data_IF_966361048109
#
_entry.id   IF_966361048109
#
_cell.length_a   1.000
_cell.length_b   1.000
_cell.length_c   1.000
_cell.angle_alpha   90.00
_cell.angle_beta   90.00
_cell.angle_gamma   90.00
#
_symmetry.space_group_name_H-M   'P 1'
#
loop_
_entity.id
_entity.type
_entity.pdbx_description
1 polymer ?
#
# COMPACT_ATOMS: atom_id res chain seq x y z
N UNK A 1 -6.23 -5.14 41.54
CA UNK A 1 -5.59 -3.88 40.76
C UNK A 1 -6.80 -2.97 41.53
N UNK A 2 -6.71 -1.82 41.92
CA UNK A 2 -7.50 -1.08 42.25
C UNK A 2 -8.45 0.04 41.38
N UNK A 3 -9.68 0.42 41.15
CA UNK A 3 -9.79 1.74 40.83
C UNK A 3 -11.36 1.84 41.41
N UNK A 4 -12.02 2.26 42.97
CA UNK A 4 -12.32 3.78 43.17
C UNK A 4 -13.48 4.16 41.91
N UNK A 5 -14.62 4.39 42.61
CA UNK A 5 -15.44 5.01 42.08
C UNK A 5 -16.12 5.95 43.30
N UNK A 6 -16.23 6.99 42.92
CA UNK A 6 -16.88 8.08 44.13
C UNK A 6 -18.29 9.00 43.62
N UNK A 7 -18.79 9.44 44.63
CA UNK A 7 -19.55 10.41 45.24
C UNK A 7 -21.47 10.30 44.52
N UNK A 8 -22.06 10.52 45.51
CA UNK A 8 -23.28 11.11 45.91
C UNK A 8 -23.38 12.33 45.56
N UNK A 9 -24.52 12.93 45.00
CA UNK A 9 -25.02 13.73 46.18
C UNK A 9 -26.56 13.72 46.78
N UNK A 10 -26.44 13.96 47.63
CA UNK A 10 -27.65 13.89 49.05
C UNK A 10 -28.97 14.91 48.78
N UNK A 11 -29.82 14.50 48.36
CA UNK A 11 -30.99 15.80 48.74
C UNK A 11 -31.75 16.17 50.30
N UNK A 12 -32.27 17.16 50.11
CA UNK A 12 -33.03 17.53 51.60
C UNK A 12 -33.16 19.26 51.16
N UNK A 13 -34.07 19.31 51.00
CA UNK A 13 -35.55 20.17 51.82
C UNK A 13 -36.86 20.34 51.10
N UNK A 14 -37.54 20.00 52.67
CA UNK A 14 -39.06 20.08 52.97
C UNK A 14 -38.94 21.69 53.23
N UNK A 15 -40.31 21.88 52.93
CA UNK A 15 -40.73 23.08 53.35
C UNK A 15 -42.30 23.50 52.58
N UNK A 16 -43.48 23.12 54.05
CA UNK A 16 -44.78 22.99 53.79
C UNK A 16 -45.26 24.43 54.54
N UNK A 17 -46.07 24.83 53.82
CA UNK A 17 -46.74 26.11 54.90
C UNK A 17 -48.31 26.64 53.23
N UNK A 18 -49.18 26.52 54.11
CA UNK A 18 -50.31 28.00 53.44
C UNK A 18 -51.61 27.48 52.84
N UNK A 19 -52.49 27.04 53.11
CA UNK A 19 -53.59 28.04 53.23
C UNK A 19 -54.77 28.03 52.29
N UNK A 20 -56.16 28.08 52.66
CA UNK A 20 -57.45 27.94 52.46
C UNK A 20 -58.47 28.66 50.72
N UNK A 21 -58.87 27.72 50.31
CA UNK A 21 -60.22 28.16 49.19
C UNK A 21 -60.48 27.44 48.78
N UNK A 22 -61.96 27.62 49.58
CA UNK A 22 -63.15 26.51 49.04
C UNK A 22 -63.38 27.22 47.91
N UNK A 23 -63.11 26.57 46.36
CA UNK A 23 -64.05 26.72 45.33
C UNK A 23 -63.30 25.81 44.24
N UNK A 24 -64.21 25.11 43.45
CA UNK A 24 -63.82 24.12 42.33
C UNK A 24 -62.84 22.77 42.67
N UNK A 25 -62.93 21.87 43.57
CA UNK A 25 -62.59 20.99 43.72
C UNK A 25 -62.77 19.94 42.59
N UNK A 26 -64.30 19.87 41.87
CA UNK A 26 -64.37 18.55 40.84
C UNK A 26 -63.65 19.07 39.34
N UNK A 27 -63.55 20.12 39.40
CA UNK A 27 -62.79 20.84 37.73
C UNK A 27 -61.27 20.90 37.76
N UNK A 28 -60.99 21.27 39.06
CA UNK A 28 -59.10 21.11 39.15
C UNK A 28 -58.71 19.77 39.17
N UNK A 29 -59.34 18.61 39.63
CA UNK A 29 -58.83 17.04 40.08
C UNK A 29 -59.36 16.62 38.45
N UNK A 30 -60.17 16.96 37.49
CA UNK A 30 -60.12 16.60 36.44
C UNK A 30 -59.29 17.08 35.40
N UNK A 31 -58.84 18.45 35.54
CA UNK A 31 -58.10 18.82 34.50
C UNK A 31 -56.07 18.14 34.59
N UNK A 32 -55.94 18.09 36.14
CA UNK A 32 -54.97 17.18 36.35
C UNK A 32 -54.97 16.07 36.21
N UNK A 33 -55.96 15.07 35.97
CA UNK A 33 -56.23 13.34 35.88
C UNK A 33 -55.84 13.77 34.04
N UNK A 34 -56.69 14.79 33.25
CA UNK A 34 -56.16 14.78 32.12
C UNK A 34 -54.71 15.25 31.46
N UNK A 35 -54.10 15.89 32.62
CA UNK A 35 -52.52 15.78 32.36
C UNK A 35 -51.87 14.73 32.67
N UNK A 36 -51.86 14.23 33.61
CA UNK A 36 -51.33 13.11 34.00
C UNK A 36 -52.14 12.13 32.95
N UNK A 37 -52.96 11.52 32.35
CA UNK A 37 -53.06 11.08 31.31
C UNK A 37 -52.30 10.85 30.16
N UNK A 38 -52.40 12.55 29.78
CA UNK A 38 -51.43 12.85 28.37
C UNK A 38 -49.78 12.29 28.77
N UNK A 39 -49.54 12.83 30.02
CA UNK A 39 -47.98 12.54 30.15
C UNK A 39 -47.69 10.86 30.44
N UNK A 40 -48.72 10.60 30.42
CA UNK A 40 -48.35 8.53 30.76
C UNK A 40 -48.20 8.25 28.78
N UNK A 41 -49.44 9.08 28.27
CA UNK A 41 -49.70 8.70 26.85
C UNK A 41 -48.14 9.23 26.20
N UNK A 42 -47.45 9.71 26.28
CA UNK A 42 -46.22 10.52 25.97
C UNK A 42 -45.26 9.87 26.40
N UNK A 43 -45.28 9.46 27.71
CA UNK A 43 -43.98 7.90 28.35
C UNK A 43 -44.24 6.46 27.32
N UNK A 44 -45.80 6.17 27.36
CA UNK A 44 -45.62 5.02 26.60
C UNK A 44 -45.32 5.05 25.35
N UNK A 45 -45.50 6.47 24.37
CA UNK A 45 -44.89 6.30 23.16
C UNK A 45 -43.54 6.32 23.34
N UNK A 46 -42.60 6.63 24.24
CA UNK A 46 -41.89 7.05 24.31
C UNK A 46 -40.54 5.51 24.39
N UNK A 47 -41.48 5.23 25.61
CA UNK A 47 -41.27 3.44 25.88
C UNK A 47 -41.26 2.42 24.38
N UNK A 48 -42.44 2.44 24.07
CA UNK A 48 -41.95 1.99 22.60
C UNK A 48 -40.97 2.13 21.28
N UNK A 49 -40.89 3.16 21.47
CA UNK A 49 -39.95 3.61 20.30
C UNK A 49 -38.68 3.44 21.18
N UNK A 50 -38.62 3.00 22.61
CA UNK A 50 -37.20 2.80 23.21
C UNK A 50 -37.16 1.01 23.47
N UNK A 51 -38.36 0.37 23.00
CA UNK A 51 -38.32 -1.04 22.65
C UNK A 51 -38.01 -1.27 21.27
N UNK A 52 -38.62 -0.46 20.43
CA UNK A 52 -38.30 -0.90 18.74
C UNK A 52 -36.58 -0.64 18.37
N UNK A 53 -36.34 0.25 19.21
CA UNK A 53 -34.51 0.48 18.97
C UNK A 53 -33.93 -0.58 19.74
N UNK A 54 -33.86 -1.17 20.84
CA UNK A 54 -33.58 -2.00 21.47
C UNK A 54 -34.04 -3.94 20.74
N UNK A 55 -34.62 -3.52 20.37
CA UNK A 55 -34.98 -5.06 19.67
C UNK A 55 -34.24 -4.98 18.02
N UNK A 56 -34.39 -4.07 17.25
CA UNK A 56 -33.20 -3.94 16.27
C UNK A 56 -31.83 -4.24 16.71
N UNK A 57 -31.02 -3.53 17.96
CA UNK A 57 -29.79 -3.75 18.62
C UNK A 57 -29.78 -4.97 18.74
N UNK A 58 -30.73 -5.80 19.79
CA UNK A 58 -30.44 -7.48 19.46
C UNK A 58 -30.43 -8.22 18.32
N UNK A 59 -31.35 -7.99 17.19
CA UNK A 59 -31.32 -8.39 15.78
C UNK A 59 -30.28 -8.30 15.21
N UNK A 60 -29.45 -7.36 15.80
CA UNK A 60 -27.96 -7.28 15.07
C UNK A 60 -26.96 -7.60 15.40
N UNK A 61 -27.07 -7.66 17.11
CA UNK A 61 -26.05 -8.18 17.88
C UNK A 61 -26.15 -10.19 17.59
N UNK A 62 -27.62 -9.92 17.68
CA UNK A 62 -27.61 -11.57 17.11
C UNK A 62 -27.13 -12.03 15.74
N UNK A 63 -27.32 -11.04 15.10
CA UNK A 63 -26.36 -11.46 13.65
C UNK A 63 -25.21 -11.94 13.51
N UNK A 64 -24.62 -10.68 14.17
CA UNK A 64 -23.47 -10.59 14.38
C UNK A 64 -22.47 -12.07 15.40
N UNK A 65 -23.55 -12.40 16.51
CA UNK A 65 -22.63 -13.20 17.09
C UNK A 65 -22.60 -14.69 16.20
N UNK A 66 -24.07 -14.76 15.16
CA UNK A 66 -23.98 -16.10 14.45
C UNK A 66 -22.80 -15.67 13.60
N UNK A 67 -22.58 -14.90 12.82
CA UNK A 67 -21.54 -14.61 11.81
C UNK A 67 -20.02 -14.77 12.76
N UNK A 68 -20.24 -14.69 13.83
CA UNK A 68 -18.56 -14.77 14.51
C UNK A 68 -18.40 -16.39 14.90
N UNK A 69 -19.75 -16.89 15.47
CA UNK A 69 -19.91 -18.15 15.52
C UNK A 69 -19.46 -19.16 14.37
N UNK A 70 -20.04 -18.81 13.11
CA UNK A 70 -19.70 -19.55 11.92
C UNK A 70 -18.38 -19.18 11.45
N UNK A 71 -17.40 -18.07 11.55
CA UNK A 71 -15.78 -17.93 11.41
C UNK A 71 -15.18 -18.55 12.17
N UNK A 72 -15.65 -19.25 13.69
CA UNK A 72 -15.29 -19.88 14.41
C UNK A 72 -14.99 -21.26 13.90
N UNK A 73 -16.04 -22.05 13.70
CA UNK A 73 -16.14 -22.99 13.66
C UNK A 73 -15.20 -23.38 12.09
N UNK A 74 -15.43 -22.54 11.02
CA UNK A 74 -14.29 -22.65 9.80
C UNK A 74 -12.61 -22.31 10.21
N UNK A 75 -12.00 -21.72 11.57
CA UNK A 75 -11.08 -21.60 12.16
C UNK A 75 -10.66 -23.22 12.68
N UNK A 76 -11.50 -23.56 13.14
CA UNK A 76 -11.29 -24.56 13.75
C UNK A 76 -10.90 -25.92 13.08
N UNK A 77 -12.22 -25.89 12.18
CA UNK A 77 -11.42 -26.90 10.64
C UNK A 77 -10.27 -26.47 10.01
N UNK A 78 -10.26 -25.54 10.29
CA UNK A 78 -8.75 -25.05 9.25
C UNK A 78 -7.44 -25.73 10.33
N UNK A 79 -7.35 -25.55 11.48
CA UNK A 79 -6.68 -25.59 12.58
C UNK A 79 -6.47 -27.40 12.57
N UNK A 80 -7.84 -27.66 12.78
CA UNK A 80 -7.53 -29.52 12.36
C UNK A 80 -6.66 -29.74 11.31
N UNK A 81 -7.18 -29.05 9.97
CA UNK A 81 -6.71 -29.73 9.00
C UNK A 81 -4.52 -29.55 9.07
N UNK A 82 -4.29 -28.22 9.61
CA UNK A 82 -3.08 -28.00 9.94
C UNK A 82 -2.54 -28.85 10.47
N UNK A 83 -3.19 -29.23 11.90
CA UNK A 83 -2.58 -30.25 12.45
C UNK A 83 -2.15 -31.76 11.85
N UNK A 84 -3.16 -32.19 11.21
CA UNK A 84 -3.09 -33.33 10.68
C UNK A 84 -2.11 -33.50 9.85
N UNK A 85 -1.84 -31.92 9.08
CA UNK A 85 -0.80 -32.32 7.67
C UNK A 85 0.59 -32.24 8.77
N UNK A 86 0.77 -31.38 10.31
CA UNK A 86 2.01 -31.70 10.72
C UNK A 86 2.08 -32.71 11.06
N UNK A 87 1.43 -33.61 11.54
CA UNK A 87 1.27 -35.35 12.11
C UNK A 87 1.56 -35.88 10.98
N UNK A 88 1.17 -35.78 9.78
CA UNK A 88 2.05 -36.32 8.64
C UNK A 88 3.21 -35.99 7.91
N UNK A 89 3.91 -34.78 8.18
CA UNK A 89 4.76 -34.29 8.31
C UNK A 89 6.22 -34.76 8.98
N UNK A 90 5.56 -34.65 10.44
CA UNK A 90 6.31 -35.92 11.95
C UNK A 90 6.58 -36.83 11.19
N UNK A 91 5.72 -37.87 11.09
CA UNK A 91 5.68 -39.34 10.23
C UNK A 91 6.38 -38.63 9.26
N UNK A 92 6.74 -38.28 8.12
CA UNK A 92 7.57 -38.49 7.04
C UNK A 92 9.48 -37.67 7.19
N UNK A 93 8.86 -37.39 8.64
CA UNK A 93 10.43 -36.76 8.82
C UNK A 93 11.15 -38.11 9.59
N UNK A 94 10.03 -38.59 10.76
CA UNK A 94 10.58 -40.08 11.20
C UNK A 94 11.04 -41.30 10.57
N UNK A 95 10.01 -40.82 9.54
CA UNK A 95 10.41 -42.47 8.56
C UNK A 95 11.69 -42.18 7.67
N UNK A 96 11.81 -40.81 7.48
CA UNK A 96 13.85 -40.57 6.66
C UNK A 96 14.47 -40.34 7.37
N UNK A 97 14.40 -40.08 9.04
CA UNK A 97 15.69 -40.35 10.27
C UNK A 97 15.84 -41.84 10.15
N UNK A 98 14.48 -42.86 9.85
CA UNK A 98 14.45 -44.23 10.09
C UNK A 98 15.59 -45.31 9.18
N UNK A 99 15.28 -44.42 7.87
CA UNK A 99 15.43 -44.60 6.71
C UNK A 99 17.10 -43.88 6.70
N UNK A 100 17.93 -43.30 7.38
CA UNK A 100 18.87 -42.75 7.43
C UNK A 100 19.87 -43.25 8.32
N UNK A 101 18.87 -43.57 9.66
CA UNK A 101 19.18 -44.73 10.47
C UNK A 101 19.37 -45.84 11.01
N UNK A 102 18.95 -46.93 9.48
CA UNK A 102 19.31 -48.06 9.46
C UNK A 102 20.14 -48.60 8.34
N UNK A 103 21.23 -47.62 8.19
CA UNK A 103 22.03 -48.21 7.10
C UNK A 103 23.28 -47.95 7.97
N UNK A 104 23.10 -49.15 8.63
CA UNK A 104 24.86 -49.44 9.33
C UNK A 104 26.35 -49.17 8.56
N UNK A 105 27.03 -48.70 8.58
CA UNK A 105 28.26 -48.91 7.74
C UNK A 105 28.69 -48.13 6.66
N UNK A 106 29.26 -47.67 6.04
CA UNK A 106 29.76 -47.21 4.94
C UNK A 106 28.92 -45.92 3.95
N UNK A 107 28.41 -45.12 4.59
CA UNK A 107 28.89 -43.43 3.96
C UNK A 107 28.74 -42.44 5.20
N UNK A 108 30.03 -41.73 5.30
CA UNK A 108 30.65 -40.59 5.00
C UNK A 108 29.50 -39.93 6.60
N UNK A 109 30.15 -39.37 7.31
CA UNK A 109 29.64 -38.73 8.78
C UNK A 109 29.92 -37.24 7.88
N UNK A 110 30.12 -36.73 6.93
CA UNK A 110 30.13 -35.59 5.94
C UNK A 110 28.73 -35.38 5.16
N UNK A 111 27.33 -36.03 5.32
CA UNK A 111 26.42 -35.32 4.82
C UNK A 111 25.51 -34.69 5.35
N UNK A 112 25.27 -35.09 6.79
CA UNK A 112 24.73 -33.97 7.53
C UNK A 112 24.78 -33.17 7.96
N UNK A 113 26.50 -32.59 8.18
CA UNK A 113 27.17 -31.26 8.41
C UNK A 113 26.82 -30.46 6.69
N UNK A 114 26.86 -31.00 5.81
CA UNK A 114 26.55 -30.33 4.36
C UNK A 114 25.18 -29.78 4.35
N UNK A 115 24.27 -30.23 4.69
CA UNK A 115 22.75 -29.82 4.64
C UNK A 115 22.23 -28.58 5.19
N UNK A 116 22.68 -28.59 6.74
CA UNK A 116 22.60 -27.15 7.63
C UNK A 116 23.54 -26.32 7.13
N UNK A 117 24.90 -27.00 6.41
CA UNK A 117 26.22 -25.63 6.17
C UNK A 117 25.16 -25.07 5.08
N UNK A 118 24.51 -26.03 4.08
CA UNK A 118 23.78 -25.49 2.77
C UNK A 118 22.93 -24.44 3.17
N UNK A 119 21.80 -24.81 4.22
CA UNK A 119 20.96 -24.01 4.80
C UNK A 119 21.20 -22.39 5.31
N UNK A 120 22.47 -22.62 5.96
CA UNK A 120 22.96 -21.38 6.24
C UNK A 120 23.68 -20.85 5.54
N UNK A 121 24.34 -21.30 4.52
CA UNK A 121 24.68 -20.19 3.09
C UNK A 121 23.65 -19.76 2.33
N UNK A 122 22.58 -20.44 2.47
CA UNK A 122 21.34 -20.02 1.31
C UNK A 122 20.23 -19.33 2.32
N UNK A 123 21.01 -18.76 3.55
CA UNK A 123 20.39 -17.96 4.01
C UNK A 123 21.15 -16.65 3.93
N UNK A 124 22.41 -16.89 3.97
CA UNK A 124 23.03 -16.27 4.46
C UNK A 124 23.09 -15.36 2.85
N UNK A 125 23.43 -16.26 1.53
CA UNK A 125 22.79 -15.66 0.47
C UNK A 125 22.15 -14.62 -0.20
N UNK A 126 20.79 -15.21 0.64
CA UNK A 126 19.41 -14.39 0.58
C UNK A 126 19.69 -12.99 1.55
N UNK A 127 20.41 -12.97 2.54
CA UNK A 127 20.66 -11.88 3.07
C UNK A 127 21.25 -10.57 2.33
N UNK A 128 22.54 -11.48 1.75
CA UNK A 128 23.42 -10.35 1.18
C UNK A 128 22.58 -9.80 -0.48
N UNK A 129 21.60 -10.57 -0.77
CA UNK A 129 20.94 -10.56 -1.96
C UNK A 129 19.95 -9.42 -1.28
N UNK A 130 19.51 -9.22 -0.17
CA UNK A 130 18.41 -7.96 -0.24
C UNK A 130 19.17 -7.10 0.40
N UNK A 131 20.40 -6.83 0.95
CA UNK A 131 21.29 -5.85 1.53
C UNK A 131 21.56 -5.18 -0.36
N UNK A 132 22.17 -5.83 -1.07
CA UNK A 132 22.27 -5.29 -2.38
C UNK A 132 21.43 -4.58 -3.10
N UNK A 133 20.17 -5.17 -3.06
CA UNK A 133 18.92 -4.61 -3.40
C UNK A 133 18.75 -3.39 -2.67
N UNK A 134 19.46 -2.91 -1.49
CA UNK A 134 19.36 -1.13 -0.81
C UNK A 134 20.32 -0.53 -1.33
N UNK A 135 21.27 -1.20 -2.22
CA UNK A 135 22.40 -0.55 -2.56
C UNK A 135 22.15 0.20 -3.65
N UNK A 136 22.83 1.94 -3.24
CA UNK A 136 22.43 2.95 -3.94
C UNK A 136 23.60 3.00 -5.31
N UNK A 137 24.21 2.42 -5.26
CA UNK A 137 24.96 2.05 -6.64
C UNK A 137 24.29 0.80 -7.67
N UNK A 138 23.87 0.12 -6.88
CA UNK A 138 23.36 -0.87 -7.81
C UNK A 138 21.72 -0.06 -8.68
N UNK A 139 21.39 0.62 -7.49
CA UNK A 139 20.34 1.30 -7.85
C UNK A 139 20.78 2.53 -9.48
N UNK A 140 21.38 3.02 -9.11
CA UNK A 140 21.96 4.17 -9.96
C UNK A 140 22.41 3.53 -11.20
N UNK A 141 22.83 2.04 -11.35
CA UNK A 141 23.54 1.19 -12.40
C UNK A 141 21.96 0.94 -12.97
N UNK A 142 21.20 0.56 -12.62
CA UNK A 142 20.00 0.47 -13.01
C UNK A 142 19.30 1.13 -14.05
N UNK A 143 19.12 2.51 -13.12
CA UNK A 143 18.61 3.62 -13.61
C UNK A 143 19.86 4.51 -15.12
N UNK A 144 20.82 4.04 -15.11
CA UNK A 144 21.66 4.37 -16.18
C UNK A 144 21.69 3.37 -17.67
N UNK A 145 21.09 2.06 -16.86
CA UNK A 145 21.15 0.99 -18.26
C UNK A 145 19.98 0.89 -19.17
N UNK A 146 18.91 1.68 -17.99
CA UNK A 146 17.40 2.31 -18.93
C UNK A 146 17.41 3.40 -19.57
N UNK A 147 18.38 4.12 -18.61
CA UNK A 147 18.88 5.40 -20.34
C UNK A 147 19.29 4.68 -20.84
N UNK A 148 20.07 4.36 -21.27
CA UNK A 148 20.76 3.55 -21.93
C UNK A 148 20.15 2.76 -23.21
N UNK A 149 19.71 1.86 -23.05
CA UNK A 149 18.87 0.74 -23.68
C UNK A 149 18.19 1.03 -24.09
N UNK A 150 17.04 2.20 -23.58
CA UNK A 150 15.69 2.98 -24.44
C UNK A 150 16.33 4.42 -25.32
N UNK A 151 17.18 4.69 -24.80
CA UNK A 151 18.06 6.01 -25.50
C UNK A 151 17.43 7.42 -25.11
N UNK A 152 17.50 7.32 -23.77
CA UNK A 152 16.89 8.29 -23.38
C UNK A 152 17.96 9.34 -22.20
N UNK A 153 17.87 10.70 -22.47
CA UNK A 153 18.75 11.40 -21.64
C UNK A 153 18.07 11.05 -20.20
N UNK A 154 16.63 11.15 -20.01
CA UNK A 154 16.48 10.87 -18.44
C UNK A 154 15.12 10.54 -18.39
N UNK A 155 14.78 9.57 -16.81
CA UNK A 155 13.57 8.75 -17.01
C UNK A 155 12.47 9.68 -16.35
N UNK A 156 11.38 10.64 -17.28
CA UNK A 156 10.96 11.24 -16.88
C UNK A 156 9.55 11.26 -17.65
N UNK A 157 8.31 11.48 -17.29
CA UNK A 157 6.85 11.17 -18.07
C UNK A 157 7.36 11.77 -19.62
N UNK A 158 7.70 12.84 -19.66
CA UNK A 158 7.72 13.76 -21.29
C UNK A 158 8.77 13.16 -22.11
N UNK A 159 9.83 12.56 -21.27
CA UNK A 159 10.90 11.44 -22.61
C UNK A 159 10.82 10.28 -22.77
N UNK A 160 9.74 9.81 -22.35
CA UNK A 160 9.68 8.01 -22.02
C UNK A 160 9.16 8.02 -23.56
N UNK A 161 9.73 7.23 -24.00
CA UNK A 161 9.40 6.14 -25.86
C UNK A 161 7.85 6.09 -25.58
N UNK A 162 7.18 6.36 -27.07
CA UNK A 162 6.04 5.47 -27.28
C UNK A 162 6.06 4.47 -27.85
N UNK A 163 5.33 3.31 -27.42
CA UNK A 163 5.30 2.06 -28.20
C UNK A 163 5.18 2.10 -29.45
N UNK A 164 5.87 0.96 -30.67
CA UNK A 164 5.78 0.91 -31.77
C UNK A 164 5.14 -0.23 -32.20
N UNK A 165 4.10 -0.70 -32.91
CA UNK A 165 3.75 -1.66 -33.56
C UNK A 165 4.55 -2.28 -34.56
N UNK A 166 4.71 -1.05 -35.59
CA UNK A 166 5.73 -1.80 -36.56
C UNK A 166 7.39 -1.91 -35.77
N UNK A 167 7.64 -3.17 -35.77
CA UNK A 167 8.93 -3.72 -35.56
C UNK A 167 9.78 -2.96 -36.09
N UNK A 168 9.54 -3.13 -37.53
CA UNK A 168 10.44 -2.07 -38.81
C UNK A 168 10.89 -0.66 -38.23
N UNK A 169 10.38 -0.27 -37.43
CA UNK A 169 10.78 1.58 -37.07
C UNK A 169 11.29 1.87 -35.98
N UNK A 170 11.44 0.30 -35.38
CA UNK A 170 12.27 0.79 -34.36
C UNK A 170 13.67 1.05 -33.86
N UNK A 171 13.53 2.23 -32.98
CA UNK A 171 15.02 2.64 -32.86
C UNK A 171 16.32 2.21 -32.94
N UNK A 172 17.12 2.08 -33.54
CA UNK A 172 18.35 1.39 -33.34
C UNK A 172 19.52 2.53 -32.57
N UNK A 173 20.38 1.96 -31.60
CA UNK A 173 21.37 2.61 -31.79
C UNK A 173 22.73 2.70 -32.45
N UNK A 174 22.91 3.38 -32.85
CA UNK A 174 23.46 4.17 -33.74
C UNK A 174 25.29 3.16 -33.74
N UNK A 175 25.55 3.37 -32.29
CA UNK A 175 26.98 2.80 -31.81
C UNK A 175 27.16 1.44 -31.43
N UNK A 176 25.48 0.89 -31.32
CA UNK A 176 26.28 -0.80 -30.70
C UNK A 176 25.20 -1.61 -31.58
N UNK A 177 24.61 -0.82 -32.87
CA UNK A 177 23.60 -1.40 -33.61
C UNK A 177 22.54 -2.30 -32.80
N UNK A 178 22.51 -2.18 -31.75
CA UNK A 178 21.22 -2.67 -31.24
C UNK A 178 19.77 -2.24 -31.04
N UNK A 179 18.90 -2.95 -31.18
CA UNK A 179 17.49 -2.33 -31.32
C UNK A 179 17.43 -1.73 -29.88
N UNK A 180 16.81 -0.08 -29.35
CA UNK A 180 16.62 -0.08 -28.61
C UNK A 180 14.92 -0.44 -27.80
N UNK A 181 15.25 -0.41 -26.77
CA UNK A 181 14.01 -1.54 -25.79
C UNK A 181 13.01 -0.18 -25.61
N UNK A 182 11.73 -0.58 -26.00
CA UNK A 182 10.39 -0.06 -25.61
C UNK A 182 9.36 -1.05 -25.04
N UNK A 183 8.97 0.06 -24.03
CA UNK A 183 7.45 -0.77 -23.31
C UNK A 183 6.18 -0.20 -23.30
N UNK A 184 5.37 -1.22 -23.92
CA UNK A 184 4.17 -1.28 -23.48
C UNK A 184 3.53 -0.54 -22.14
N UNK A 185 3.54 0.98 -21.89
CA UNK A 185 3.35 0.81 -20.46
C UNK A 185 2.10 0.89 -20.18
N UNK A 186 0.78 0.58 -21.23
CA UNK A 186 -0.88 0.33 -20.43
C UNK A 186 -0.40 -1.27 -20.58
N UNK A 187 0.53 -2.02 -20.40
CA UNK A 187 0.52 -3.28 -20.39
C UNK A 187 1.22 -4.01 -18.79
N UNK A 188 1.25 -5.30 -18.49
CA UNK A 188 1.85 -5.55 -16.98
C UNK A 188 3.60 -5.71 -17.88
N UNK A 189 4.43 -5.47 -17.16
CA UNK A 189 5.86 -5.96 -17.07
C UNK A 189 5.84 -7.40 -17.52
N UNK A 190 5.08 -7.97 -17.18
CA UNK A 190 5.07 -9.38 -17.05
C UNK A 190 4.61 -10.00 -18.05
N UNK A 191 3.93 -9.52 -19.13
CA UNK A 191 3.33 -9.73 -20.68
C UNK A 191 4.66 -9.72 -21.81
N UNK A 192 4.36 -10.82 -22.38
CA UNK A 192 5.31 -10.97 -23.61
C UNK A 192 6.37 -10.09 -24.12
N UNK A 193 5.41 -8.88 -24.40
CA UNK A 193 6.04 -7.97 -25.09
C UNK A 193 7.00 -7.19 -23.88
N UNK A 194 6.82 -6.59 -23.04
CA UNK A 194 7.25 -6.42 -21.99
C UNK A 194 8.34 -6.95 -21.46
N UNK A 195 8.23 -8.71 -21.57
CA UNK A 195 9.79 -8.91 -20.62
C UNK A 195 10.70 -9.44 -21.29
N UNK A 196 10.85 -9.31 -22.55
CA UNK A 196 11.62 -9.70 -23.86
C UNK A 196 12.82 -8.54 -23.23
N UNK A 197 11.85 -7.27 -23.12
CA UNK A 197 12.47 -5.86 -22.83
C UNK A 197 13.26 -6.02 -21.16
N UNK A 198 12.48 -6.04 -20.41
CA UNK A 198 12.88 -7.22 -18.93
C UNK A 198 14.01 -7.57 -19.44
N UNK A 199 14.00 -8.67 -19.65
CA UNK A 199 15.35 -9.71 -19.67
C UNK A 199 16.60 -9.15 -20.31
N UNK A 200 16.31 -8.44 -21.53
CA UNK A 200 17.48 -7.35 -21.88
C UNK A 200 18.23 -6.84 -21.27
N UNK A 201 17.63 -6.08 -20.19
CA UNK A 201 18.35 -4.96 -19.35
C UNK A 201 18.76 -6.06 -18.21
N UNK A 202 18.41 -6.85 -17.75
CA UNK A 202 18.80 -7.79 -16.91
C UNK A 202 19.79 -7.98 -17.42
N UNK A 203 20.61 -8.44 -18.48
CA UNK A 203 21.31 -9.53 -19.24
C UNK A 203 22.02 -8.00 -19.55
N UNK A 204 21.66 -7.13 -20.32
CA UNK A 204 23.08 -6.47 -19.66
C UNK A 204 23.62 -5.81 -18.77
N UNK A 205 23.01 -5.91 -17.46
CA UNK A 205 23.36 -5.69 -16.18
C UNK A 205 24.30 -6.57 -15.90
N UNK A 206 23.88 -8.07 -15.75
CA UNK A 206 25.16 -8.86 -15.47
C UNK A 206 25.77 -8.99 -16.62
N UNK A 207 26.02 -8.98 -17.55
CA UNK A 207 27.49 -8.91 -18.36
C UNK A 207 28.11 -7.87 -18.57
N UNK A 208 27.71 -6.41 -18.41
CA UNK A 208 28.26 -5.36 -19.05
C UNK A 208 28.25 -4.21 -17.61
N UNK A 209 27.20 -4.80 -16.66
CA UNK A 209 27.01 -3.83 -15.63
C UNK A 209 28.40 -3.63 -14.38
N UNK A 210 28.94 -4.50 -14.41
CA UNK A 210 30.69 -4.06 -13.78
C UNK A 210 31.42 -3.24 -14.42
N UNK A 211 31.66 -3.35 -15.63
CA UNK A 211 32.16 -2.50 -16.57
C UNK A 211 31.59 -1.06 -16.44
N UNK A 212 30.42 -0.89 -16.24
CA UNK A 212 29.89 0.66 -16.33
C UNK A 212 29.82 1.32 -15.80
N UNK A 213 29.27 0.28 -13.94
CA UNK A 213 29.23 0.83 -12.84
C UNK A 213 30.58 -0.12 -11.80
N UNK A 214 31.92 0.52 -11.62
CA UNK A 214 32.73 -0.65 -11.35
C UNK A 214 32.55 -0.13 -9.53
N UNK A 215 31.64 0.87 -9.11
CA UNK A 215 31.49 1.15 -7.72
C UNK A 215 29.59 0.01 -7.63
N UNK A 216 29.21 -1.10 -8.37
CA UNK A 216 28.33 -1.82 -8.28
C UNK A 216 28.76 -2.96 -8.33
N UNK A 217 30.08 -3.52 -8.61
CA UNK A 217 30.63 -4.78 -8.68
C UNK A 217 29.83 -5.65 -7.10
N UNK A 218 30.61 -5.14 -5.78
CA UNK A 218 29.87 -5.86 -4.94
C UNK A 218 28.65 -5.88 -4.60
N UNK A 219 27.71 -5.21 -5.10
CA UNK A 219 26.40 -5.37 -5.31
C UNK A 219 26.03 -6.51 -6.25
N UNK A 220 26.51 -6.69 -7.25
CA UNK A 220 26.32 -7.03 -8.47
C UNK A 220 26.80 -8.52 -8.05
N UNK A 221 27.53 -9.26 -7.32
CA UNK A 221 27.84 -10.41 -6.80
C UNK A 221 27.00 -11.07 -5.79
N UNK A 222 26.76 -10.07 -5.07
CA UNK A 222 25.86 -10.37 -4.04
C UNK A 222 24.54 -10.83 -4.46
N UNK A 223 23.84 -10.13 -5.25
CA UNK A 223 22.44 -9.84 -5.61
C UNK A 223 22.01 -11.34 -6.33
N UNK A 224 21.24 -12.01 -6.31
CA UNK A 224 20.44 -12.86 -7.21
C UNK A 224 19.66 -12.56 -8.16
N UNK A 225 19.56 -13.63 -9.18
CA UNK A 225 18.71 -13.63 -10.20
C UNK A 225 17.52 -12.82 -10.49
N UNK A 226 16.31 -13.62 -9.53
CA UNK A 226 15.42 -13.39 -9.06
C UNK A 226 15.14 -11.52 -8.65
N UNK A 227 15.81 -11.33 -8.02
CA UNK A 227 15.88 -10.00 -7.05
C UNK A 227 16.01 -8.98 -7.86
N UNK A 228 17.41 -9.16 -8.52
CA UNK A 228 17.55 -8.02 -9.74
C UNK A 228 16.64 -7.95 -10.95
N UNK A 229 15.79 -9.02 -11.16
CA UNK A 229 14.91 -8.72 -11.97
C UNK A 229 13.62 -8.08 -11.42
N UNK A 230 13.22 -8.77 -10.16
CA UNK A 230 12.42 -7.87 -9.15
C UNK A 230 12.27 -6.13 -9.17
N UNK A 231 14.16 -5.68 -9.08
CA UNK A 231 14.30 -4.50 -9.30
C UNK A 231 13.74 -3.63 -11.03
N UNK A 232 14.06 -4.48 -12.12
CA UNK A 232 14.28 -4.28 -12.98
C UNK A 232 12.51 -3.71 -13.25
N UNK A 233 11.54 -4.97 -12.79
CA UNK A 233 10.81 -4.90 -13.01
C UNK A 233 9.55 -3.60 -12.09
N UNK A 234 10.27 -3.71 -10.90
CA UNK A 234 9.78 -2.92 -10.13
C UNK A 234 10.01 -1.22 -10.78
N UNK A 235 11.06 -1.25 -11.50
CA UNK A 235 11.46 0.27 -12.25
C UNK A 235 10.45 0.68 -13.16
N UNK A 236 9.81 -0.83 -14.00
CA UNK A 236 8.72 -0.10 -15.12
C UNK A 236 7.98 0.41 -14.43
N UNK A 237 7.14 -0.53 -13.42
CA UNK A 237 6.44 -0.24 -12.76
C UNK A 237 6.29 1.00 -12.18
N UNK A 238 7.19 1.17 -12.12
CA UNK A 238 7.42 2.72 -11.18
C UNK A 238 7.13 3.81 -12.50
N UNK A 239 8.16 3.51 -13.54
CA UNK A 239 7.76 4.44 -14.74
C UNK A 239 6.56 4.78 -15.27
N UNK A 240 5.53 3.98 -15.29
CA UNK A 240 4.42 3.40 -15.56
C UNK A 240 3.17 4.34 -14.68
N UNK A 241 3.97 3.93 -13.42
CA UNK A 241 2.61 4.48 -12.80
C UNK A 241 3.16 6.12 -12.67
N UNK A 242 4.13 6.61 -13.14
CA UNK A 242 4.74 8.25 -13.09
C UNK A 242 4.01 8.38 -14.33
N UNK A 243 4.46 7.79 -15.24
CA UNK A 243 3.15 8.43 -16.47
C UNK A 243 2.02 8.64 -16.44
N UNK A 244 0.82 7.58 -15.64
CA UNK A 244 -0.25 7.88 -15.70
C UNK A 244 -0.69 8.76 -14.73
N UNK A 245 0.43 9.32 -14.06
CA UNK A 245 0.26 10.55 -12.75
C UNK A 245 0.39 11.77 -13.81
N UNK A 246 1.47 11.69 -14.70
CA UNK A 246 1.56 13.10 -15.34
C UNK A 246 0.18 13.19 -16.23
N UNK A 247 -0.09 12.21 -17.28
CA UNK A 247 -1.42 11.91 -17.90
C UNK A 247 -2.85 12.62 -17.07
N UNK A 248 -3.46 12.58 -15.71
CA UNK A 248 -3.75 12.69 -15.06
C UNK A 248 -3.48 14.34 -14.54
N UNK A 249 -2.48 14.85 -14.03
CA UNK A 249 -2.59 15.98 -14.14
C UNK A 249 -2.70 16.88 -15.07
N UNK A 250 -2.16 16.67 -16.52
CA UNK A 250 -2.41 17.38 -17.80
C UNK A 250 -3.99 17.78 -17.96
N UNK A 251 -5.05 16.25 -17.44
CA UNK A 251 -6.41 16.27 -17.81
C UNK A 251 -6.96 17.84 -16.83
N UNK A 252 -5.92 17.29 -15.63
CA UNK A 252 -6.73 18.58 -14.79
C UNK A 252 -6.47 19.83 -15.10
N UNK A 253 -5.49 19.95 -15.54
CA UNK A 253 -5.17 21.71 -15.84
C UNK A 253 -5.52 22.09 -17.73
N UNK A 254 -6.32 21.65 -17.70
CA UNK A 254 -7.53 22.18 -18.97
C UNK A 254 -8.05 23.55 -18.50
N UNK A 255 -8.02 24.65 -19.03
CA UNK A 255 -8.76 25.34 -18.58
C UNK A 255 -10.27 24.95 -19.81
N UNK A 256 -11.58 24.86 -18.81
CA UNK A 256 -12.64 25.26 -19.30
C UNK A 256 -12.82 26.26 -20.52
N UNK A 257 -12.76 26.20 -21.64
CA UNK A 257 -13.27 27.29 -22.90
C UNK A 257 -14.81 27.32 -23.51
N UNK A 258 -15.67 27.74 -22.30
CA UNK A 258 -16.98 27.90 -23.14
C UNK A 258 -16.59 29.03 -24.17
N UNK A 259 -17.14 28.86 -25.27
CA UNK A 259 -17.59 29.86 -26.02
C UNK A 259 -18.95 30.12 -25.99
N UNK A 260 -18.71 31.73 -25.67
CA UNK A 260 -20.58 31.98 -25.11
C UNK A 260 -20.02 33.94 -25.27
N UNK A 261 -20.51 34.35 -26.69
CA UNK A 261 -20.16 35.49 -27.50
C UNK A 261 -21.20 36.42 -26.64
N UNK A 262 -21.05 37.48 -26.92
CA UNK A 262 -22.08 39.06 -26.32
C UNK A 262 -21.61 39.98 -25.89
N UNK A 263 -20.91 41.15 -26.52
CA UNK A 263 -20.85 42.73 -26.80
C UNK A 263 -20.89 43.26 -25.40
N UNK A 264 -19.60 44.20 -26.09
CA UNK A 264 -19.44 45.48 -25.95
C UNK A 264 -19.16 45.82 -24.12
N UNK A 265 -18.00 46.59 -24.02
CA UNK A 265 -17.62 47.62 -23.79
C UNK A 265 -16.36 48.50 -23.16
N UNK A 266 -15.63 49.20 -23.61
CA UNK A 266 -14.86 49.90 -22.95
C UNK A 266 -13.10 49.78 -22.66
N UNK A 267 -12.22 50.23 -23.21
CA UNK A 267 -11.05 50.73 -23.23
C UNK A 267 -10.80 50.22 -21.59
N UNK A 268 -9.48 49.76 -21.05
CA UNK A 268 -8.31 49.96 -20.78
C UNK A 268 -6.96 49.65 -21.06
N UNK A 269 -6.19 50.60 -21.70
CA UNK A 269 -4.77 50.25 -22.69
C UNK A 269 -3.73 49.40 -21.62
N UNK A 270 -2.82 48.70 -22.48
CA UNK A 270 -1.43 47.98 -22.21
C UNK A 270 -0.21 48.96 -21.65
N UNK A 271 0.04 48.56 -20.46
CA UNK A 271 0.96 49.04 -20.36
C UNK A 271 1.76 47.97 -19.36
N UNK A 272 3.55 47.16 -20.49
CA UNK A 272 3.93 46.28 -19.90
C UNK A 272 4.71 46.76 -18.40
N UNK A 273 4.84 45.76 -17.70
CA UNK A 273 6.76 46.28 -16.84
C UNK A 273 7.28 44.48 -17.08
N UNK A 274 8.18 44.30 -17.60
CA UNK A 274 9.79 43.93 -17.60
C UNK A 274 10.21 43.97 -16.19
N UNK A 275 10.61 42.76 -15.51
CA UNK A 275 11.23 42.44 -14.39
C UNK A 275 12.39 41.60 -14.94
N UNK A 276 13.82 41.90 -15.33
CA UNK A 276 14.66 41.44 -15.36
C UNK A 276 15.21 41.28 -14.06
N UNK A 277 15.74 40.38 -13.11
CA UNK A 277 16.87 40.58 -12.39
C UNK A 277 18.19 39.46 -12.99
N UNK A 278 18.90 40.18 -13.57
CA UNK A 278 20.71 39.36 -13.41
C UNK A 278 21.16 39.66 -12.58
N UNK A 279 22.21 38.80 -11.74
CA UNK A 279 23.10 38.94 -11.03
C UNK A 279 23.63 38.82 -9.99
N UNK A 280 24.04 38.07 -9.15
CA UNK A 280 25.43 37.70 -8.46
C UNK A 280 25.58 36.21 -8.27
N UNK A 281 27.03 36.33 -8.80
CA UNK A 281 27.61 35.17 -8.46
C UNK A 281 28.55 35.09 -7.24
N UNK A 282 29.24 33.62 -7.25
CA UNK A 282 29.22 32.87 -5.86
C UNK A 282 30.75 32.96 -5.46
N UNK A 283 30.75 32.80 -3.87
CA UNK A 283 32.01 32.73 -3.26
C UNK A 283 32.45 31.56 -2.83
N UNK A 284 33.87 31.19 -3.02
CA UNK A 284 34.76 30.75 -2.76
C UNK A 284 34.56 29.29 -2.15
N UNK A 285 35.50 28.23 -2.94
CA UNK A 285 36.69 27.10 -2.52
C UNK A 285 37.05 27.53 -1.25
N UNK A 286 37.16 26.74 -0.42
CA UNK A 286 38.15 26.09 0.40
C UNK A 286 38.40 24.61 0.78
N UNK A 287 39.85 24.18 -0.11
CA UNK A 287 39.90 22.83 0.42
C UNK A 287 41.14 23.25 1.55
N UNK A 288 40.86 22.30 2.46
CA UNK A 288 41.72 21.62 3.64
C UNK A 288 42.16 20.40 3.92
N UNK A 289 43.17 19.84 3.79
CA UNK A 289 43.79 18.58 4.47
C UNK A 289 43.32 17.65 5.57
#
# INVERSE_FOLDING_TARGET
MSSTFSRMPADQTVSSTGDSGKTSAKGATGRAMITKMSDLEDNLADAEKTIQILEKQLDKTQKEVKHQKDRIENLEEANDGLENRTQDLETRIRELEDRFGEKPGESSENDELDGVEQSRERLERLKRSVLAMKDPNLRQLIRTVFQLRMGVGHLMPDVLPAWLENEAEWPIDKATNTRLVRFKWEEPPTENANWAGVQDIVEYIRTKGGARAPSAIPALRDITDDDLESKVVQKVKDLAKNLRGAKKKESTNEPSSTPDGGVDGANFLCLNHKAIRVGRAPCAIAWNL
#
